data_IF_572871807162
#
_entry.id   IF_572871807162
#
_cell.length_a   1.000
_cell.length_b   1.000
_cell.length_c   1.000
_cell.angle_alpha   90.00
_cell.angle_beta   90.00
_cell.angle_gamma   90.00
#
_symmetry.space_group_name_H-M   'P 1'
#
loop_
_entity.id
_entity.type
_entity.pdbx_description
1 polymer ?
#
# COMPACT_ATOMS: atom_id res chain seq x y z
N UNK A 1 -28.66 -9.35 -27.71
CA UNK A 1 -29.08 -10.71 -27.33
C UNK A 1 -30.12 -10.89 -28.29
N UNK A 2 -30.49 -12.08 -28.97
CA UNK A 2 -31.75 -12.04 -29.42
C UNK A 2 -32.07 -13.62 -28.18
N UNK A 3 -33.43 -13.11 -27.47
CA UNK A 3 -34.10 -13.87 -26.70
C UNK A 3 -34.67 -15.07 -27.24
N UNK A 4 -35.30 -14.96 -28.54
CA UNK A 4 -36.15 -16.31 -28.75
C UNK A 4 -35.37 -17.20 -29.67
N UNK A 5 -33.96 -16.82 -30.16
CA UNK A 5 -32.56 -18.06 -30.43
C UNK A 5 -32.26 -18.36 -29.18
N UNK A 6 -32.35 -17.51 -27.73
CA UNK A 6 -31.39 -18.05 -26.69
C UNK A 6 -32.31 -19.14 -26.03
N UNK A 7 -33.81 -18.75 -26.42
CA UNK A 7 -34.77 -19.90 -25.79
C UNK A 7 -34.88 -21.20 -26.52
N UNK A 8 -34.48 -21.46 -27.97
CA UNK A 8 -34.58 -22.03 -28.78
C UNK A 8 -33.96 -23.15 -28.43
N UNK A 9 -32.65 -22.92 -28.13
CA UNK A 9 -31.57 -23.88 -27.41
C UNK A 9 -31.90 -24.02 -25.60
N UNK A 10 -32.78 -23.87 -25.08
CA UNK A 10 -33.18 -24.38 -23.95
C UNK A 10 -32.53 -23.30 -22.83
N UNK A 11 -32.33 -22.22 -22.90
CA UNK A 11 -32.01 -21.34 -22.23
C UNK A 11 -33.11 -20.55 -21.40
N UNK A 12 -33.40 -20.53 -20.14
CA UNK A 12 -34.64 -20.24 -18.95
C UNK A 12 -33.84 -18.33 -19.25
N UNK A 13 -34.50 -17.25 -19.70
CA UNK A 13 -33.81 -15.93 -19.22
C UNK A 13 -34.29 -15.94 -17.90
N UNK A 14 -33.69 -15.56 -17.12
CA UNK A 14 -34.18 -15.09 -15.59
C UNK A 14 -34.33 -13.70 -15.39
N UNK A 15 -33.00 -13.01 -15.61
CA UNK A 15 -33.35 -11.16 -15.93
C UNK A 15 -32.68 -10.79 -16.54
N UNK A 16 -33.17 -9.66 -17.14
CA UNK A 16 -32.12 -8.56 -18.21
C UNK A 16 -31.95 -7.42 -17.44
N UNK A 17 -31.01 -6.74 -17.96
CA UNK A 17 -30.56 -5.46 -17.12
C UNK A 17 -29.63 -4.92 -18.85
N UNK A 18 -29.99 -3.58 -19.13
CA UNK A 18 -29.03 -3.10 -20.06
C UNK A 18 -28.75 -3.92 -21.27
N UNK A 19 -26.87 -4.27 -21.22
CA UNK A 19 -26.74 -5.46 -22.22
C UNK A 19 -26.12 -6.82 -21.28
N UNK A 20 -26.67 -7.56 -20.46
CA UNK A 20 -26.30 -8.19 -19.12
C UNK A 20 -27.51 -8.70 -18.80
N UNK A 21 -27.68 -9.84 -19.18
CA UNK A 21 -28.55 -11.50 -19.50
C UNK A 21 -28.14 -12.32 -18.04
N UNK A 22 -29.32 -12.78 -17.47
CA UNK A 22 -28.79 -13.74 -16.62
C UNK A 22 -29.84 -14.88 -17.25
N UNK A 23 -29.75 -15.70 -17.64
CA UNK A 23 -30.17 -17.26 -17.50
C UNK A 23 -29.52 -18.28 -17.04
N UNK A 24 -30.47 -19.98 -17.10
CA UNK A 24 -30.43 -20.64 -16.26
C UNK A 24 -30.07 -21.74 -18.29
N UNK A 25 -28.84 -22.11 -18.40
CA UNK A 25 -28.29 -22.78 -19.42
C UNK A 25 -28.41 -23.99 -19.02
N UNK A 26 -28.07 -25.23 -19.82
CA UNK A 26 -27.54 -26.80 -19.94
C UNK A 26 -26.16 -26.09 -20.08
N UNK A 27 -25.22 -26.96 -19.39
CA UNK A 27 -23.97 -26.74 -19.47
C UNK A 27 -23.50 -27.03 -21.22
N UNK A 28 -24.14 -28.04 -21.93
CA UNK A 28 -23.18 -28.70 -22.98
C UNK A 28 -23.70 -28.22 -23.87
N UNK A 29 -24.17 -26.99 -24.11
CA UNK A 29 -24.75 -26.34 -25.08
C UNK A 29 -24.40 -24.86 -24.89
N UNK A 30 -23.15 -24.44 -24.12
CA UNK A 30 -22.70 -22.78 -23.78
C UNK A 30 -22.00 -22.78 -24.86
N UNK A 31 -21.20 -23.04 -26.03
CA UNK A 31 -20.48 -23.35 -27.03
C UNK A 31 -21.06 -22.70 -28.12
N UNK A 32 -22.39 -23.92 -28.25
CA UNK A 32 -23.38 -23.50 -29.49
C UNK A 32 -24.37 -22.27 -28.77
N UNK A 33 -24.20 -21.74 -27.94
CA UNK A 33 -25.14 -20.73 -27.76
C UNK A 33 -24.08 -19.25 -27.85
N UNK A 34 -22.88 -19.48 -27.69
CA UNK A 34 -21.75 -18.64 -27.98
C UNK A 34 -21.53 -18.43 -29.88
N UNK A 35 -21.83 -19.43 -30.11
CA UNK A 35 -21.67 -19.49 -31.72
C UNK A 35 -22.63 -18.57 -32.47
N UNK A 36 -23.60 -18.72 -31.85
CA UNK A 36 -24.82 -19.15 -32.49
C UNK A 36 -25.82 -17.74 -32.48
N UNK A 37 -26.30 -17.45 -31.02
CA UNK A 37 -27.17 -16.55 -30.82
C UNK A 37 -26.88 -14.87 -31.26
N UNK A 38 -27.15 -14.16 -31.60
CA UNK A 38 -26.48 -13.06 -31.83
C UNK A 38 -26.88 -12.09 -30.97
N UNK A 39 -25.47 -11.95 -30.70
CA UNK A 39 -25.47 -10.38 -29.70
C UNK A 39 -24.92 -10.84 -28.40
N UNK A 40 -24.18 -12.14 -28.45
CA UNK A 40 -24.12 -12.79 -27.24
C UNK A 40 -22.39 -11.89 -27.29
N UNK A 41 -21.46 -11.28 -26.43
CA UNK A 41 -20.40 -11.46 -26.71
C UNK A 41 -19.40 -12.31 -25.45
N UNK A 42 -20.03 -12.43 -24.57
CA UNK A 42 -19.17 -13.61 -23.50
C UNK A 42 -20.31 -13.97 -22.63
N UNK A 43 -19.85 -15.22 -22.33
CA UNK A 43 -21.00 -15.75 -21.65
C UNK A 43 -19.99 -15.89 -19.99
N UNK A 44 -20.16 -15.29 -18.85
CA UNK A 44 -19.63 -16.03 -17.32
C UNK A 44 -19.99 -16.51 -16.40
N UNK A 45 -19.87 -17.47 -15.24
CA UNK A 45 -20.78 -17.76 -14.18
C UNK A 45 -21.74 -15.97 -13.60
N UNK A 46 -22.55 -16.79 -13.30
CA UNK A 46 -23.06 -15.40 -12.50
C UNK A 46 -21.97 -14.26 -11.25
N UNK A 47 -21.72 -13.23 -11.04
CA UNK A 47 -21.32 -12.75 -9.82
C UNK A 47 -22.31 -13.24 -8.93
N UNK A 48 -21.19 -13.66 -7.37
CA UNK A 48 -22.11 -14.15 -6.17
C UNK A 48 -21.41 -13.00 -5.38
N UNK A 49 -22.99 -12.51 -4.78
CA UNK A 49 -22.28 -11.94 -3.67
C UNK A 49 -21.72 -13.03 -2.47
N UNK A 50 -20.18 -12.45 -2.08
CA UNK A 50 -19.83 -13.08 -1.10
C UNK A 50 -20.10 -12.68 0.20
N UNK A 51 -20.67 -13.05 1.15
CA UNK A 51 -20.76 -12.54 2.97
C UNK A 51 -19.24 -11.58 2.87
N UNK A 52 -19.34 -10.58 3.81
CA UNK A 52 -18.19 -9.96 4.46
C UNK A 52 -18.10 -11.22 5.51
N UNK A 53 -17.16 -11.71 5.93
CA UNK A 53 -16.28 -12.33 6.96
C UNK A 53 -16.02 -11.90 7.80
N UNK A 54 -16.02 -11.76 8.94
CA UNK A 54 -15.00 -10.91 10.28
C UNK A 54 -13.63 -11.69 10.11
N UNK A 55 -13.26 -12.05 9.41
CA UNK A 55 -11.84 -12.91 9.13
C UNK A 55 -11.74 -12.44 7.13
N UNK A 56 -10.85 -11.90 7.20
CA UNK A 56 -9.94 -11.75 6.05
C UNK A 56 -9.47 -12.84 5.13
N UNK A 57 -9.89 -13.52 3.82
CA UNK A 57 -9.10 -14.44 2.92
C UNK A 57 -8.37 -14.70 3.03
N UNK A 58 -7.34 -14.14 3.72
CA UNK A 58 -5.72 -14.13 4.02
C UNK A 58 -5.28 -15.23 5.29
N UNK A 59 -6.63 -15.22 6.14
CA UNK A 59 -5.69 -16.47 7.16
C UNK A 59 -6.22 -17.69 6.18
N UNK A 60 -7.14 -17.98 5.63
CA UNK A 60 -6.81 -19.48 4.74
C UNK A 60 -6.00 -19.63 4.01
N UNK A 61 -6.00 -18.23 2.73
CA UNK A 61 -4.54 -18.51 2.02
C UNK A 61 -3.51 -19.11 2.95
N UNK A 62 -2.94 -18.17 3.53
CA UNK A 62 -1.74 -18.37 4.38
C UNK A 62 -1.43 -19.74 5.11
N UNK A 63 -3.02 -20.31 5.26
CA UNK A 63 -2.52 -21.59 6.37
C UNK A 63 -3.24 -21.20 8.09
N UNK A 64 -3.05 -19.67 8.43
CA UNK A 64 -2.82 -19.45 9.94
C UNK A 64 -4.35 -20.05 10.48
N UNK A 65 -5.28 -20.49 9.73
CA UNK A 65 -6.66 -21.07 10.19
C UNK A 65 -5.67 -22.59 11.24
N UNK A 66 -4.51 -23.17 10.92
CA UNK A 66 -3.74 -23.97 11.22
C UNK A 66 -3.57 -24.03 12.10
N UNK A 67 -2.89 -22.35 12.41
CA UNK A 67 -2.20 -22.52 13.53
C UNK A 67 -3.26 -22.10 14.96
N UNK A 68 -4.50 -21.16 14.60
CA UNK A 68 -5.29 -20.83 15.05
C UNK A 68 -5.69 -21.86 15.88
N UNK A 69 -5.99 -23.30 15.37
CA UNK A 69 -6.87 -24.45 15.55
C UNK A 69 -5.68 -25.28 16.09
N UNK A 70 -4.52 -24.79 16.66
CA UNK A 70 -3.57 -25.31 17.15
C UNK A 70 -3.36 -24.32 18.40
N UNK A 71 -4.02 -23.15 19.09
CA UNK A 71 -3.84 -22.69 19.91
C UNK A 71 -3.46 -21.33 20.08
N UNK A 72 -2.80 -21.15 18.84
CA UNK A 72 -1.60 -20.39 18.77
C UNK A 72 -2.26 -19.01 17.82
N UNK A 73 -2.85 -18.20 19.33
CA UNK A 73 -3.87 -17.36 18.52
C UNK A 73 -3.29 -15.47 18.74
N UNK A 74 -2.19 -15.48 19.18
CA UNK A 74 -1.23 -14.20 19.76
C UNK A 74 -1.56 -13.80 21.15
N UNK A 75 -2.01 -15.12 21.65
CA UNK A 75 -2.52 -14.59 23.66
C UNK A 75 -0.86 -14.21 24.01
N UNK A 76 -1.27 -13.26 24.41
CA UNK A 76 -0.11 -12.83 25.53
C UNK A 76 0.86 -11.98 24.57
N UNK A 77 0.87 -11.74 23.98
CA UNK A 77 1.83 -11.12 22.72
C UNK A 77 1.52 -9.30 22.55
N UNK A 78 2.02 -8.53 22.29
CA UNK A 78 1.48 -7.04 21.75
C UNK A 78 2.17 -6.63 20.60
N UNK A 79 1.05 -6.47 19.68
CA UNK A 79 1.22 -5.96 18.41
C UNK A 79 0.70 -4.72 18.21
N UNK A 80 2.06 -3.80 17.50
CA UNK A 80 1.76 -2.70 16.92
C UNK A 80 1.28 -2.57 15.37
N UNK A 81 0.78 -1.80 15.24
CA UNK A 81 0.50 -1.02 13.56
C UNK A 81 0.57 0.55 13.54
N UNK A 82 1.90 0.60 13.13
CA UNK A 82 1.96 2.03 12.84
C UNK A 82 2.21 2.12 11.80
N UNK A 83 1.09 3.56 11.68
CA UNK A 83 0.75 3.89 10.26
C UNK A 83 -0.05 5.69 10.11
N UNK A 84 -0.25 5.79 9.05
CA UNK A 84 -0.56 7.20 9.14
C UNK A 84 -2.23 7.84 9.44
N UNK A 85 -2.78 6.97 9.79
CA UNK A 85 -4.27 7.31 10.05
C UNK A 85 -5.20 5.96 10.19
N UNK A 86 -6.32 6.28 11.46
CA UNK A 86 -7.27 5.31 11.57
C UNK A 86 -8.62 5.33 11.55
N UNK A 87 -8.89 6.18 10.78
CA UNK A 87 -10.58 6.48 10.26
C UNK A 87 -11.56 5.09 10.26
N UNK A 88 -12.41 5.29 10.63
CA UNK A 88 -13.48 4.22 10.45
C UNK A 88 -13.47 2.68 11.46
N UNK A 89 -12.40 3.53 13.00
CA UNK A 89 -11.90 2.48 13.39
C UNK A 89 -13.10 2.09 14.40
N UNK A 90 -13.97 2.90 15.30
CA UNK A 90 -15.14 3.13 15.73
C UNK A 90 -16.63 1.67 15.17
N UNK A 91 -16.21 2.11 13.55
CA UNK A 91 -17.30 1.04 12.96
C UNK A 91 -16.60 -0.35 13.14
N UNK A 92 -15.24 -0.66 12.79
CA UNK A 92 -14.57 -1.89 12.51
C UNK A 92 -14.96 -2.34 14.13
N UNK A 93 -14.83 -1.71 15.73
CA UNK A 93 -14.77 -2.21 16.39
C UNK A 93 -16.59 -2.83 16.54
N UNK A 94 -17.57 -1.96 16.31
CA UNK A 94 -18.91 -2.09 16.41
C UNK A 94 -19.56 -3.36 15.31
N UNK A 95 -18.76 -3.50 14.53
CA UNK A 95 -18.75 -4.59 13.42
C UNK A 95 -18.15 -6.01 14.00
N UNK A 96 -17.39 -6.24 14.73
CA UNK A 96 -16.16 -7.29 15.13
C UNK A 96 -15.14 -7.54 14.65
N UNK A 97 -14.91 -6.41 13.18
CA UNK A 97 -13.37 -6.81 12.93
C UNK A 97 -12.30 -6.31 13.38
N UNK A 98 -12.63 -5.51 14.50
CA UNK A 98 -12.03 -4.91 15.66
C UNK A 98 -12.14 -5.26 17.00
N UNK A 99 -11.53 -5.77 18.38
CA UNK A 99 -12.03 -5.93 19.42
C UNK A 99 -11.91 -4.68 19.73
N UNK A 100 -12.37 -3.86 21.09
CA UNK A 100 -12.76 -2.86 21.61
C UNK A 100 -11.39 -2.92 22.93
N UNK A 101 -10.75 -3.77 22.82
CA UNK A 101 -9.34 -3.81 23.58
C UNK A 101 -7.92 -3.41 22.97
N UNK A 102 -7.82 -2.77 21.64
CA UNK A 102 -6.87 -1.74 20.99
C UNK A 102 -6.69 -0.80 21.53
N UNK A 103 -5.37 -0.50 21.67
CA UNK A 103 -4.92 0.79 22.48
C UNK A 103 -4.29 1.60 20.97
N UNK A 104 -4.64 3.42 21.37
CA UNK A 104 -5.05 3.88 20.21
C UNK A 104 -3.83 5.00 20.97
N UNK A 105 -3.53 5.06 20.18
CA UNK A 105 -1.93 6.01 20.60
C UNK A 105 -1.25 6.91 19.21
N UNK A 106 -1.45 8.43 19.19
CA UNK A 106 -0.66 9.84 18.50
C UNK A 106 0.44 9.97 19.21
N UNK A 107 1.10 9.68 18.23
CA UNK A 107 2.87 10.12 18.11
C UNK A 107 3.05 11.47 17.30
N UNK A 108 1.89 12.08 16.70
CA UNK A 108 2.28 13.08 15.84
C UNK A 108 2.64 14.70 16.61
N UNK A 109 2.21 14.59 18.08
CA UNK A 109 2.70 15.82 18.90
C UNK A 109 4.07 15.34 19.37
N UNK A 110 4.27 16.94 20.23
CA UNK A 110 5.57 16.75 21.20
C UNK A 110 6.19 15.23 21.77
N UNK A 111 4.83 14.05 21.79
CA UNK A 111 5.40 13.01 22.39
C UNK A 111 4.02 12.06 21.92
N UNK A 112 4.09 10.41 22.39
CA UNK A 112 3.17 10.11 22.50
C UNK A 112 1.82 9.98 23.11
N UNK A 113 0.73 10.23 23.03
CA UNK A 113 0.03 10.34 23.93
C UNK A 113 -1.41 9.14 23.94
N UNK A 114 -2.29 8.98 24.42
CA UNK A 114 -3.68 8.15 24.47
C UNK A 114 -4.56 9.08 23.39
N UNK A 115 -4.94 8.50 22.57
CA UNK A 115 -6.08 9.14 21.22
C UNK A 115 -7.64 8.15 21.43
N UNK A 116 -8.51 8.79 20.87
CA UNK A 116 -9.85 7.68 20.98
C UNK A 116 -10.16 7.83 19.01
N UNK A 117 -9.19 8.48 18.20
CA UNK A 117 -8.94 8.66 16.64
C UNK A 117 -10.83 9.18 16.20
N UNK A 118 -11.25 9.70 17.06
CA UNK A 118 -12.30 10.33 16.26
C UNK A 118 -12.72 11.28 15.31
N UNK A 119 -11.06 11.52 15.23
CA UNK A 119 -11.44 13.09 13.96
C UNK A 119 -10.57 12.60 12.97
N UNK A 120 -10.00 11.27 12.99
CA UNK A 120 -9.07 10.93 11.44
C UNK A 120 -9.93 10.41 10.23
N UNK A 121 -8.97 10.89 9.14
CA UNK A 121 -9.59 10.80 7.89
C UNK A 121 -9.00 9.43 7.08
N UNK A 122 -7.33 8.93 7.57
CA UNK A 122 -7.14 7.98 6.84
C UNK A 122 -7.42 6.86 6.95
N UNK A 123 -7.73 6.00 6.40
CA UNK A 123 -8.34 4.96 6.72
C UNK A 123 -7.40 3.41 6.95
N UNK A 124 -6.62 3.48 6.19
CA UNK A 124 -5.49 2.48 5.90
C UNK A 124 -5.13 1.66 7.55
N UNK A 125 -4.56 2.33 8.23
CA UNK A 125 -4.32 2.03 9.75
C UNK A 125 -5.31 1.15 10.29
N UNK A 126 -6.20 1.32 10.00
CA UNK A 126 -7.54 0.67 10.78
C UNK A 126 -7.81 -0.60 9.56
N UNK A 127 -7.72 -1.15 8.56
CA UNK A 127 -7.49 -2.10 7.45
C UNK A 127 -6.27 -2.91 7.69
N UNK A 128 -5.12 -2.27 7.77
CA UNK A 128 -3.80 -3.01 8.01
C UNK A 128 -4.27 -3.98 9.69
N UNK A 129 -5.08 -3.24 10.60
CA UNK A 129 -5.25 -3.65 12.19
C UNK A 129 -6.06 -4.82 12.19
N UNK A 130 -6.98 -4.52 10.98
CA UNK A 130 -8.06 -6.09 10.87
C UNK A 130 -7.80 -6.92 10.48
N UNK A 131 -6.44 -7.17 9.45
CA UNK A 131 -5.66 -7.97 8.88
C UNK A 131 -4.28 -9.12 10.54
N UNK A 132 -4.24 -7.90 11.10
CA UNK A 132 -2.99 -7.99 12.04
C UNK A 132 -4.19 -8.98 12.48
N UNK A 133 -5.35 -8.57 13.35
CA UNK A 133 -6.37 -9.04 14.45
C UNK A 133 -7.01 -10.33 13.61
N UNK A 134 -7.16 -10.58 12.01
CA UNK A 134 -7.68 -11.95 11.63
C UNK A 134 -6.50 -12.97 12.04
N UNK A 135 -5.31 -12.61 11.70
CA UNK A 135 -4.64 -13.78 11.94
C UNK A 135 -4.03 -14.26 13.32
N UNK A 136 -3.99 -13.05 14.25
CA UNK A 136 -3.70 -13.54 15.65
C UNK A 136 -4.92 -12.39 16.58
N UNK A 137 -5.96 -13.27 16.61
CA UNK A 137 -7.09 -12.68 17.45
C UNK A 137 -7.50 -12.53 19.05
N UNK A 138 -6.02 -13.07 19.59
CA UNK A 138 -5.92 -13.14 20.97
C UNK A 138 -4.35 -11.85 21.59
N UNK A 139 -4.06 -10.79 20.30
CA UNK A 139 -2.75 -10.34 20.36
C UNK A 139 -3.31 -8.87 20.92
N UNK A 140 -2.94 -8.31 21.55
CA UNK A 140 -2.93 -6.91 22.25
C UNK A 140 -2.51 -6.01 21.17
N UNK A 141 -3.77 -5.53 20.63
CA UNK A 141 -3.19 -4.29 19.48
C UNK A 141 -2.71 -3.17 20.21
N UNK A 142 -1.91 -2.27 19.51
CA UNK A 142 -1.24 -1.19 19.83
C UNK A 142 -1.93 -0.29 18.08
N UNK A 143 -2.90 0.83 18.23
CA UNK A 143 -3.00 1.34 16.91
C UNK A 143 -2.02 2.50 17.11
N UNK A 144 -0.82 2.87 16.17
CA UNK A 144 0.23 4.26 16.62
C UNK A 144 -0.07 5.12 15.15
N UNK A 145 -0.49 6.10 15.80
CA UNK A 145 0.02 7.43 14.61
C UNK A 145 0.98 7.95 14.59
N UNK A 146 1.40 8.20 13.14
CA UNK A 146 3.19 8.76 12.69
C UNK A 146 1.94 9.59 11.31
N UNK A 147 3.19 10.82 12.04
CA UNK A 147 3.19 11.52 10.49
C UNK A 147 4.39 11.63 9.47
N UNK A 148 5.85 11.92 10.53
CA UNK A 148 6.75 11.77 9.84
C UNK A 148 7.54 10.63 10.61
N UNK A 149 9.46 10.65 9.82
CA UNK A 149 9.97 9.93 10.77
C UNK A 149 10.40 9.93 11.90
N UNK A 150 10.41 11.24 12.72
CA UNK A 150 10.63 11.64 13.76
C UNK A 150 9.46 10.78 15.13
N UNK A 151 8.14 11.02 14.28
CA UNK A 151 7.06 10.44 15.30
C UNK A 151 7.32 9.05 14.84
N UNK A 152 7.79 7.92 13.71
CA UNK A 152 7.85 7.10 13.35
C UNK A 152 9.03 6.70 15.14
N UNK A 153 10.28 7.70 14.99
CA UNK A 153 11.62 7.27 16.01
C UNK A 153 10.64 6.85 17.52
N UNK A 154 9.75 8.20 17.66
CA UNK A 154 8.86 7.99 19.17
C UNK A 154 7.83 6.65 19.52
N UNK A 155 7.30 7.00 18.35
CA UNK A 155 6.58 5.24 18.34
C UNK A 155 7.01 4.03 18.45
N UNK A 156 8.43 3.96 17.66
CA UNK A 156 9.03 2.83 18.25
C UNK A 156 9.70 2.88 19.70
N UNK A 157 10.22 3.80 20.03
CA UNK A 157 10.74 4.15 21.36
C UNK A 157 9.63 4.02 22.87
N UNK A 158 8.14 4.50 22.24
CA UNK A 158 6.88 3.70 22.67
C UNK A 158 6.80 2.20 22.72
N UNK A 159 6.87 1.43 21.95
CA UNK A 159 6.71 0.77 21.25
C UNK A 159 7.53 -0.71 22.54
N UNK A 160 9.14 -0.07 22.54
CA UNK A 160 9.72 -0.73 23.31
C UNK A 160 9.17 -0.57 24.85
N UNK A 161 9.33 0.53 25.52
CA UNK A 161 9.19 1.25 26.86
C UNK A 161 7.39 0.37 27.21
N UNK A 162 6.55 -0.11 26.04
CA UNK A 162 5.66 -0.48 26.65
C UNK A 162 5.51 -2.38 25.98
N UNK A 163 6.94 -2.56 25.80
CA UNK A 163 7.06 -4.12 25.78
C UNK A 163 6.79 -4.77 24.39
N UNK A 164 6.30 -3.94 23.47
CA UNK A 164 5.89 -4.47 22.18
C UNK A 164 6.60 -5.36 21.82
N UNK A 165 6.63 -6.49 20.92
CA UNK A 165 7.33 -7.09 20.53
C UNK A 165 7.18 -7.60 18.61
N UNK A 166 5.96 -7.13 18.25
CA UNK A 166 5.91 -6.96 16.68
C UNK A 166 5.41 -5.80 16.26
N UNK A 167 6.14 -4.94 15.49
CA UNK A 167 5.75 -4.07 14.98
C UNK A 167 5.35 -4.54 13.27
N UNK A 168 4.01 -3.99 12.47
CA UNK A 168 3.56 -3.94 11.54
C UNK A 168 3.68 -2.78 10.83
N UNK A 169 4.63 -2.12 10.25
CA UNK A 169 4.63 -0.75 9.17
C UNK A 169 4.52 -0.80 7.68
N UNK A 170 2.99 -0.55 7.26
CA UNK A 170 2.90 -0.62 6.12
C UNK A 170 2.96 0.81 5.13
N UNK A 171 3.95 1.41 5.60
CA UNK A 171 3.97 2.50 5.22
C UNK A 171 5.47 2.63 4.36
N UNK A 172 5.29 3.40 3.68
CA UNK A 172 6.72 3.47 2.67
C UNK A 172 7.37 5.18 2.75
N UNK A 173 8.74 5.04 2.30
CA UNK A 173 9.65 6.48 2.76
C UNK A 173 10.72 6.14 1.32
N UNK A 174 10.40 7.43 0.79
CA UNK A 174 11.15 7.64 -0.53
C UNK A 174 12.07 8.34 0.07
N UNK A 175 13.32 8.20 -1.21
CA UNK A 175 14.54 9.39 -0.84
C UNK A 175 15.35 9.25 0.04
N UNK A 176 15.39 8.64 1.14
CA UNK A 176 15.83 7.76 2.43
C UNK A 176 17.15 6.91 2.30
N UNK A 177 17.58 6.66 1.18
CA UNK A 177 18.72 5.44 0.82
C UNK A 177 18.58 5.01 -0.62
N UNK A 178 20.14 4.65 -1.11
CA UNK A 178 19.34 3.96 -2.77
C UNK A 178 20.27 2.70 -2.63
N UNK A 179 18.83 1.94 -2.33
CA UNK A 179 19.21 0.10 -2.25
C UNK A 179 19.49 -0.99 -1.07
N UNK A 180 20.46 -0.06 -0.38
CA UNK A 180 21.53 -0.21 0.29
C UNK A 180 21.26 -0.80 1.81
N UNK A 181 19.79 -0.67 2.17
CA UNK A 181 19.46 -0.87 3.55
C UNK A 181 19.78 -0.35 4.41
N UNK A 182 20.92 0.64 3.93
CA UNK A 182 21.95 1.52 5.17
C UNK A 182 21.38 2.76 6.45
N UNK A 183 21.52 2.41 7.31
CA UNK A 183 21.32 3.18 8.27
C UNK A 183 21.70 4.96 8.04
N UNK A 184 21.59 6.05 7.69
CA UNK A 184 22.06 7.13 7.48
C UNK A 184 21.03 8.20 8.63
N UNK A 185 22.17 9.07 8.76
CA UNK A 185 20.96 10.52 9.57
C UNK A 185 20.01 10.08 10.50
N UNK A 186 19.47 9.03 11.05
CA UNK A 186 18.53 8.46 12.07
C UNK A 186 17.28 8.74 10.84
N UNK A 187 17.58 8.19 9.49
CA UNK A 187 16.44 7.88 8.94
C UNK A 187 15.48 6.82 9.07
N UNK A 188 14.39 6.49 8.31
CA UNK A 188 13.48 5.36 9.15
C UNK A 188 14.31 3.79 9.16
N UNK A 189 15.15 3.50 8.13
CA UNK A 189 15.82 1.88 8.68
C UNK A 189 16.51 2.21 9.94
N UNK A 190 17.31 3.15 10.13
CA UNK A 190 17.80 3.20 11.96
C UNK A 190 16.95 3.41 12.76
N UNK A 191 15.73 3.67 12.45
CA UNK A 191 14.62 3.43 13.36
C UNK A 191 14.26 1.70 13.62
N UNK A 192 13.83 1.12 12.09
CA UNK A 192 14.06 -0.11 12.22
C UNK A 192 15.06 -1.03 12.58
N UNK A 193 16.31 -0.52 12.59
CA UNK A 193 17.57 -1.32 13.13
C UNK A 193 17.37 -1.14 14.63
N UNK A 194 17.20 -0.34 15.16
CA UNK A 194 16.64 -0.12 16.64
C UNK A 194 15.78 -1.16 17.14
N UNK A 195 14.96 -1.16 16.38
CA UNK A 195 14.10 -1.90 17.30
C UNK A 195 14.16 -3.22 16.97
N UNK A 196 14.86 -3.72 16.30
CA UNK A 196 15.26 -5.24 16.10
C UNK A 196 16.53 -5.38 17.04
N UNK A 197 17.27 -4.45 17.32
CA UNK A 197 17.88 -4.37 18.32
C UNK A 197 17.61 -4.41 19.98
N UNK A 198 16.56 -3.82 20.59
CA UNK A 198 15.68 -3.91 21.40
C UNK A 198 14.63 -5.68 21.42
N UNK A 199 14.90 -6.50 20.80
CA UNK A 199 14.15 -7.39 20.25
C UNK A 199 12.60 -7.27 19.75
N UNK A 200 12.50 -6.21 18.99
CA UNK A 200 10.76 -6.36 18.08
C UNK A 200 11.47 -6.67 16.83
N UNK A 201 10.42 -7.53 16.52
CA UNK A 201 10.41 -7.89 14.95
C UNK A 201 9.53 -6.80 14.34
N UNK A 202 10.05 -6.29 13.30
CA UNK A 202 10.17 -5.07 12.41
C UNK A 202 9.46 -5.76 11.05
N UNK A 203 7.74 -5.60 10.30
CA UNK A 203 7.64 -6.39 9.38
C UNK A 203 7.50 -5.00 8.46
N UNK A 204 7.75 -4.82 7.29
CA UNK A 204 7.22 -3.48 6.17
C UNK A 204 6.68 -4.25 5.17
N UNK A 205 6.18 -3.13 5.09
CA UNK A 205 5.44 -3.80 3.28
C UNK A 205 6.85 -3.06 2.29
N UNK A 206 6.52 -4.27 1.26
CA UNK A 206 7.63 -4.06 0.33
C UNK A 206 7.52 -2.59 -1.09
N UNK A 207 6.11 -2.22 -0.95
CA UNK A 207 6.35 -0.43 -1.66
C UNK A 207 5.24 -1.43 -2.99
N UNK A 208 4.83 -0.48 -3.32
CA UNK A 208 3.55 -0.82 -4.59
C UNK A 208 3.89 0.16 -5.64
N UNK A 209 5.54 0.46 -6.30
CA UNK A 209 5.87 1.15 -7.23
C UNK A 209 6.51 0.81 -8.32
N UNK A 210 6.46 -0.57 -8.66
CA UNK A 210 6.94 -1.28 -9.54
C UNK A 210 6.92 -0.54 -10.71
N UNK A 211 6.43 -0.13 -11.61
CA UNK A 211 5.95 0.29 -12.79
C UNK A 211 5.90 1.73 -12.32
N UNK A 212 6.30 2.87 -11.30
CA UNK A 212 6.36 4.26 -11.42
C UNK A 212 7.73 4.68 -11.55
N UNK A 213 8.81 3.52 -11.92
CA UNK A 213 9.95 4.47 -11.50
C UNK A 213 11.29 4.23 -12.79
N UNK A 214 12.15 5.27 -12.59
CA UNK A 214 13.45 5.04 -13.91
C UNK A 214 14.52 5.02 -13.74
N UNK A 215 15.48 4.18 -13.88
CA UNK A 215 16.29 3.72 -13.30
C UNK A 215 17.77 3.54 -14.26
N UNK A 216 18.87 4.35 -14.41
CA UNK A 216 19.60 4.31 -15.42
C UNK A 216 20.71 4.95 -14.71
N UNK A 217 22.12 4.07 -15.44
CA UNK A 217 23.80 5.23 -15.60
C UNK A 217 22.89 6.66 -16.26
N UNK A 218 23.54 7.77 -15.59
CA UNK A 218 23.66 8.78 -15.69
C UNK A 218 24.68 8.98 -17.22
N UNK A 219 23.72 9.78 -18.33
CA UNK A 219 24.99 9.46 -19.72
C UNK A 219 24.75 10.62 -20.41
N UNK A 220 25.68 11.52 -20.61
CA UNK A 220 24.93 13.03 -21.45
C UNK A 220 26.36 12.63 -22.56
N UNK A 221 25.54 12.29 -23.72
CA UNK A 221 26.51 11.84 -25.12
C UNK A 221 26.70 13.16 -26.06
N UNK A 222 25.86 14.40 -25.73
CA UNK A 222 26.12 15.64 -26.25
C UNK A 222 26.92 16.76 -25.71
N UNK A 223 26.80 16.29 -24.74
CA UNK A 223 27.72 17.14 -23.99
C UNK A 223 26.87 18.53 -23.40
N UNK A 224 25.76 18.79 -22.54
CA UNK A 224 25.03 19.35 -22.63
C UNK A 224 24.24 19.46 -21.48
N UNK A 225 24.95 18.45 -20.52
CA UNK A 225 24.53 18.42 -19.33
C UNK A 225 23.25 17.80 -18.90
N UNK A 226 22.75 17.29 -19.18
CA UNK A 226 21.06 16.65 -19.26
C UNK A 226 21.35 14.94 -19.46
N UNK A 227 20.46 14.38 -18.70
CA UNK A 227 20.79 12.95 -18.89
C UNK A 227 19.87 12.56 -20.29
N UNK A 228 20.68 12.04 -21.26
CA UNK A 228 19.80 11.47 -22.33
C UNK A 228 19.32 10.32 -22.18
N UNK A 229 17.86 9.97 -21.48
CA UNK A 229 16.83 8.90 -21.40
C UNK A 229 16.47 8.09 -22.44
N UNK A 230 16.99 7.99 -23.95
CA UNK A 230 17.20 7.18 -24.85
C UNK A 230 17.67 8.22 -26.26
N UNK A 231 18.27 8.10 -26.97
CA UNK A 231 18.94 8.81 -28.04
C UNK A 231 19.37 10.19 -27.35
N UNK A 232 19.00 11.26 -28.12
CA UNK A 232 18.82 12.49 -27.93
C UNK A 232 17.32 12.90 -26.98
N UNK A 233 16.76 12.21 -26.53
CA UNK A 233 15.61 12.48 -25.68
C UNK A 233 16.21 12.42 -24.41
N UNK A 234 15.88 14.13 -23.49
CA UNK A 234 16.30 14.05 -22.30
C UNK A 234 14.82 13.49 -21.64
N UNK A 235 14.02 13.99 -21.80
CA UNK A 235 12.66 13.06 -21.07
C UNK A 235 12.43 12.30 -20.54
N UNK A 236 11.30 12.31 -19.22
CA UNK A 236 10.60 10.97 -18.69
C UNK A 236 9.44 11.86 -18.83
N UNK A 237 8.35 10.93 -19.82
CA UNK A 237 7.16 11.09 -19.74
C UNK A 237 6.22 10.95 -18.93
N UNK A 238 5.41 11.63 -17.99
CA UNK A 238 4.51 11.08 -17.26
C UNK A 238 3.12 11.33 -17.84
N UNK A 239 2.18 10.63 -16.91
CA UNK A 239 0.84 11.21 -17.16
C UNK A 239 0.30 11.79 -15.85
N UNK A 240 -0.99 12.82 -16.31
CA UNK A 240 -1.23 13.92 -15.22
C UNK A 240 -2.70 13.96 -15.78
N UNK A 241 -3.61 14.19 -14.48
CA UNK A 241 -4.79 14.72 -14.52
C UNK A 241 -5.15 16.19 -13.91
N UNK A 242 -5.33 17.18 -14.26
CA UNK A 242 -5.75 18.69 -13.26
C UNK A 242 -6.48 18.39 -11.96
N UNK A 243 -5.78 18.54 -11.01
CA UNK A 243 -5.97 18.05 -9.59
C UNK A 243 -4.94 16.82 -8.79
N UNK A 244 -4.14 16.49 -9.82
CA UNK A 244 -3.24 15.45 -9.29
C UNK A 244 -2.36 16.38 -8.67
N UNK A 245 -1.44 15.40 -7.35
CA UNK A 245 -0.76 15.65 -6.92
C UNK A 245 0.61 15.31 -7.75
N UNK A 246 1.76 15.79 -7.94
CA UNK A 246 2.86 15.22 -8.23
C UNK A 246 4.43 15.17 -7.55
N UNK A 247 4.49 14.10 -7.24
CA UNK A 247 5.66 14.00 -6.30
C UNK A 247 7.01 13.38 -6.83
N UNK A 248 8.14 13.82 -7.51
CA UNK A 248 9.01 12.90 -7.84
C UNK A 248 10.51 13.41 -7.13
N UNK A 249 11.09 12.02 -7.12
CA UNK A 249 11.82 11.83 -6.14
C UNK A 249 13.46 11.27 -7.18
N UNK A 250 14.22 11.89 -6.71
CA UNK A 250 15.31 11.49 -7.84
C UNK A 250 16.36 11.11 -6.47
N UNK A 251 17.29 10.33 -6.97
CA UNK A 251 18.46 9.56 -6.25
C UNK A 251 19.43 9.07 -6.32
N UNK A 252 20.26 8.62 -6.21
CA UNK A 252 21.72 8.01 -6.93
C UNK A 252 22.72 7.26 -6.04
N UNK A 253 23.57 6.69 -6.66
CA UNK A 253 24.57 6.03 -6.04
C UNK A 253 25.47 6.62 -5.19
N UNK A 254 25.36 7.20 -3.88
CA UNK A 254 26.31 8.16 -3.68
C UNK A 254 25.75 8.68 -2.43
N UNK A 255 25.31 7.71 -1.22
CA UNK A 255 25.31 7.91 0.07
C UNK A 255 26.20 7.50 0.75
N UNK A 256 26.20 8.04 1.46
CA UNK A 256 25.55 8.82 2.46
C UNK A 256 25.67 10.80 2.24
N UNK A 257 26.87 11.28 1.88
CA UNK A 257 26.80 12.44 1.14
C UNK A 257 27.72 12.32 -0.14
N UNK A 258 27.14 13.61 -0.78
CA UNK A 258 27.76 13.29 -2.21
C UNK A 258 28.36 14.76 -2.78
N UNK A 259 28.89 15.28 -3.50
CA UNK A 259 29.45 16.28 -4.09
C UNK A 259 29.13 16.58 -5.69
N UNK A 260 28.62 15.45 -5.74
CA UNK A 260 28.12 15.32 -7.60
C UNK A 260 26.41 16.03 -7.48
N UNK A 261 26.45 17.00 -8.07
CA UNK A 261 24.85 17.84 -8.11
C UNK A 261 23.88 17.56 -9.19
N UNK A 262 23.52 16.63 -8.86
CA UNK A 262 22.15 16.34 -9.90
C UNK A 262 21.25 17.37 -9.27
N UNK A 263 20.35 17.44 -10.88
CA UNK A 263 18.80 18.68 -10.45
C UNK A 263 17.84 17.92 -10.81
N UNK A 264 16.57 18.20 -10.51
CA UNK A 264 15.40 17.66 -11.22
C UNK A 264 14.51 18.36 -12.06
N UNK A 265 14.22 18.98 -12.98
CA UNK A 265 12.86 19.61 -13.57
C UNK A 265 11.90 19.20 -13.77
N UNK A 266 11.25 19.43 -13.64
CA UNK A 266 8.93 19.09 -13.80
C UNK A 266 8.50 20.05 -15.17
N UNK A 267 8.06 19.63 -16.20
CA UNK A 267 7.81 20.69 -16.98
C UNK A 267 6.37 20.47 -17.53
N UNK A 268 5.79 21.16 -18.69
CA UNK A 268 4.25 20.62 -18.90
C UNK A 268 4.87 20.18 -20.00
N UNK A 269 3.45 19.93 -21.11
CA UNK A 269 3.25 19.77 -22.05
C UNK A 269 3.66 20.94 -23.23
N UNK A 270 4.07 21.64 -22.89
CA UNK A 270 4.22 22.78 -23.27
C UNK A 270 5.71 23.56 -22.99
N UNK A 271 6.10 22.70 -22.25
CA UNK A 271 7.85 22.70 -21.77
C UNK A 271 7.92 24.03 -21.38
N UNK A 272 6.99 24.02 -20.39
CA UNK A 272 7.10 25.22 -19.26
C UNK A 272 7.24 24.78 -17.70
N UNK A 273 8.39 25.51 -17.00
CA UNK A 273 8.38 24.64 -16.32
C UNK A 273 7.71 25.15 -15.08
N UNK A 274 7.64 23.74 -14.39
CA UNK A 274 6.03 23.52 -13.24
C UNK A 274 6.79 23.84 -11.90
N UNK A 275 8.34 22.72 -11.74
CA UNK A 275 8.35 22.51 -11.08
C UNK A 275 10.47 22.17 -10.84
N UNK A 276 11.22 22.45 -10.07
CA UNK A 276 12.41 21.90 -10.02
C UNK A 276 13.11 21.13 -8.57
N UNK A 277 13.99 20.45 -8.82
CA UNK A 277 15.14 20.63 -7.74
C UNK A 277 16.33 20.71 -7.83
N UNK A 278 16.63 21.95 -7.32
CA UNK A 278 18.09 22.38 -7.34
C UNK A 278 18.96 22.46 -6.61
N UNK A 279 19.03 21.60 -5.17
CA UNK A 279 19.54 22.36 -4.25
C UNK A 279 20.67 21.34 -4.29
N UNK A 280 22.04 22.41 -4.03
CA UNK A 280 23.28 21.81 -4.17
C UNK A 280 23.81 21.47 -3.36
N UNK A 281 24.09 19.63 -4.18
CA UNK A 281 25.38 18.74 -3.13
C UNK A 281 26.99 19.47 -3.15
N UNK A 282 26.95 19.47 -1.68
CA UNK A 282 28.87 20.21 -1.79
C UNK A 282 29.14 19.36 -1.07
N UNK A 283 29.04 17.94 -0.72
CA UNK A 283 29.85 17.18 -0.48
C UNK A 283 29.45 16.73 0.99
N UNK A 284 27.90 17.47 1.97
CA UNK A 284 27.89 17.21 2.95
C UNK A 284 26.27 16.88 2.72
N UNK A 285 25.29 16.86 1.68
CA UNK A 285 24.19 17.02 1.92
C UNK A 285 23.74 15.35 1.15
N UNK A 286 22.94 14.78 0.77
CA UNK A 286 22.50 13.35 0.54
C UNK A 286 22.36 13.81 -0.80
N UNK A 287 22.62 12.48 -1.63
CA UNK A 287 22.13 12.07 -3.23
C UNK A 287 20.50 12.66 -3.18
#
# INVERSE_FOLDING_TARGET
IDETSLQAYGAEVIKSADNVWKARVPINILETIADNVEGVSFIKLPDRAIPLAIESEGVGLTGASSYHSAGYTGSGVKVAVIDSGFAGLSSAISDGELPNTVVMIDCTGSSCVSTDFFSETGLHGTACAEIVYDMAPEAQLYLIKIADSLDLKDAKDYSIDNGIKIINHSVGWFNTNFYSGGCYYSNPVCTANDAYSNGILWVNAMGNHAEEHYEATFTDSDSDGWHNVSGVDETINIEASAGDIIQVCLTWNAWPTTDQDYNLYLYDSSFNLVASSVTRQTGTQPP
#
